data_IF_309689309946
#
_entry.id   IF_309689309946
#
_cell.length_a   1.000
_cell.length_b   1.000
_cell.length_c   1.000
_cell.angle_alpha   90.00
_cell.angle_beta   90.00
_cell.angle_gamma   90.00
#
_symmetry.space_group_name_H-M   'P 1'
#
loop_
_entity.id
_entity.type
_entity.pdbx_description
1 polymer ?
#
# COMPACT_ATOMS: atom_id res chain seq x y z
N UNK A 1 -15.15 -4.38 -20.54
CA UNK A 1 -14.46 -3.07 -20.16
C UNK A 1 -13.56 -3.52 -19.07
N UNK A 2 -12.63 -3.40 -18.75
CA UNK A 2 -11.56 -3.74 -17.53
C UNK A 2 -11.68 -2.27 -16.80
N UNK A 3 -12.19 -2.80 -15.58
CA UNK A 3 -12.52 -0.90 -14.67
C UNK A 3 -11.61 -1.89 -13.63
N UNK A 4 -10.48 -2.48 -13.82
CA UNK A 4 -9.59 -2.56 -12.90
C UNK A 4 -8.64 -1.04 -12.23
N UNK A 5 -8.68 -0.49 -11.00
CA UNK A 5 -7.48 0.13 -10.83
C UNK A 5 -6.79 -0.20 -9.57
N UNK A 6 -5.76 0.90 -10.18
CA UNK A 6 -4.39 0.20 -9.54
C UNK A 6 -3.67 1.47 -8.45
N UNK A 7 -2.89 0.56 -7.44
CA UNK A 7 -2.17 1.94 -6.67
C UNK A 7 -0.76 1.79 -7.06
N UNK A 8 0.02 3.49 -7.12
CA UNK A 8 1.27 3.68 -6.50
C UNK A 8 1.41 3.99 -5.21
N UNK A 9 2.15 3.60 -4.64
CA UNK A 9 2.28 4.31 -3.14
C UNK A 9 3.93 4.23 -2.55
N UNK A 10 4.07 5.40 -1.69
CA UNK A 10 5.19 5.80 -1.20
C UNK A 10 5.16 5.91 0.45
N UNK A 11 6.23 5.52 0.99
CA UNK A 11 6.24 5.84 2.58
C UNK A 11 7.94 6.85 2.33
N UNK A 12 7.25 7.67 3.37
CA UNK A 12 8.41 8.68 3.80
C UNK A 12 9.89 8.48 4.22
N UNK A 13 9.82 7.08 5.22
CA UNK A 13 10.72 6.12 5.97
C UNK A 13 10.05 4.86 5.21
N UNK A 14 10.72 3.94 4.59
CA UNK A 14 10.21 2.35 4.65
C UNK A 14 10.56 1.83 6.22
N UNK A 15 9.93 1.20 6.85
CA UNK A 15 10.16 0.57 7.73
C UNK A 15 11.61 -1.33 6.60
N UNK A 16 11.78 -1.86 7.33
CA UNK A 16 12.62 -3.35 7.23
C UNK A 16 11.19 -4.00 7.28
N UNK A 17 11.54 -5.31 6.58
CA UNK A 17 10.25 -6.02 6.10
C UNK A 17 9.61 -6.65 7.48
N UNK A 18 10.57 -7.14 8.24
CA UNK A 18 9.90 -7.54 9.85
C UNK A 18 9.32 -6.41 10.70
N UNK A 19 9.73 -5.05 10.55
CA UNK A 19 9.05 -4.38 11.14
C UNK A 19 7.41 -4.06 10.57
N UNK A 20 7.73 -3.63 9.01
CA UNK A 20 6.21 -3.49 8.40
C UNK A 20 5.52 -4.28 8.52
N UNK A 21 5.76 -6.31 8.98
CA UNK A 21 4.99 -7.44 8.99
C UNK A 21 4.25 -6.74 10.60
N UNK A 22 5.19 -6.72 11.60
CA UNK A 22 4.76 -6.29 12.69
C UNK A 22 4.15 -5.33 12.74
N UNK A 23 3.67 -4.06 11.95
CA UNK A 23 3.08 -2.91 11.87
C UNK A 23 1.66 -3.12 11.41
N UNK A 24 1.70 -4.20 10.20
CA UNK A 24 0.16 -4.65 9.50
C UNK A 24 -0.62 -5.55 10.32
N UNK A 25 0.68 -6.55 11.19
CA UNK A 25 -0.50 -7.69 11.91
C UNK A 25 -1.11 -6.88 13.53
N UNK A 26 -0.37 -5.66 13.89
CA UNK A 26 -0.70 -5.32 15.34
C UNK A 26 -1.82 -4.64 14.91
N UNK A 27 -2.12 -3.93 13.44
CA UNK A 27 -3.39 -2.79 13.02
C UNK A 27 -4.42 -4.13 12.76
N UNK A 28 -3.95 -5.53 12.63
CA UNK A 28 -5.02 -6.26 12.76
C UNK A 28 -5.25 -7.21 11.50
N UNK A 29 -4.18 -6.83 10.48
CA UNK A 29 -3.99 -7.39 9.33
C UNK A 29 -3.52 -8.79 9.10
N UNK A 30 -4.06 -9.72 8.61
CA UNK A 30 -3.17 -10.93 8.21
C UNK A 30 -2.59 -10.75 6.90
N UNK A 31 -1.48 -11.09 7.14
CA UNK A 31 -0.13 -11.13 6.13
C UNK A 31 1.09 -11.72 5.88
N UNK A 32 1.18 -12.10 4.35
CA UNK A 32 1.82 -13.74 4.22
C UNK A 32 3.37 -12.82 4.12
N UNK A 33 4.16 -13.53 4.44
CA UNK A 33 5.95 -12.61 3.91
C UNK A 33 6.44 -13.83 3.15
N UNK A 34 6.75 -13.25 2.16
CA UNK A 34 7.54 -14.02 0.86
C UNK A 34 9.14 -13.44 1.13
N UNK A 35 9.98 -13.91 0.47
CA UNK A 35 11.45 -13.80 0.00
C UNK A 35 11.37 -12.07 0.26
N UNK A 36 10.78 -11.46 -0.88
CA UNK A 36 11.09 -10.16 -1.30
C UNK A 36 9.61 -9.33 -0.73
N UNK A 37 8.70 -9.71 -0.34
CA UNK A 37 7.21 -9.40 -0.48
C UNK A 37 6.69 -8.91 1.03
N UNK A 38 5.57 -8.32 1.14
CA UNK A 38 4.48 -9.01 2.01
C UNK A 38 3.08 -8.66 1.58
N UNK A 39 2.30 -9.58 1.65
CA UNK A 39 1.08 -9.57 0.87
C UNK A 39 0.18 -9.57 2.29
N UNK A 40 -1.05 -8.25 1.43
CA UNK A 40 -1.95 -8.31 2.83
C UNK A 40 -3.48 -8.91 2.17
N UNK A 41 -3.61 -10.11 3.29
CA UNK A 41 -4.30 -11.00 2.40
C UNK A 41 -5.87 -10.63 2.54
N UNK A 42 -5.92 -9.64 3.39
CA UNK A 42 -7.56 -8.74 3.15
C UNK A 42 -8.09 -8.39 2.36
N UNK A 43 -6.83 -8.29 1.75
CA UNK A 43 -7.11 -7.02 -0.02
C UNK A 43 -7.48 -8.55 -1.14
N UNK A 44 -8.20 -7.86 -1.98
CA UNK A 44 -7.78 -8.82 -3.23
C UNK A 44 -6.42 -8.88 -3.99
N UNK A 45 -5.44 -7.89 -3.96
CA UNK A 45 -4.50 -7.96 -3.97
C UNK A 45 -4.06 -6.46 -3.41
N UNK A 46 -3.03 -6.93 -2.70
CA UNK A 46 -1.95 -5.49 -2.07
C UNK A 46 -0.45 -5.94 -1.56
N UNK A 47 0.31 -5.47 -2.07
CA UNK A 47 1.43 -6.03 -1.93
C UNK A 47 2.59 -5.12 -1.48
N UNK A 48 3.45 -5.11 -0.81
CA UNK A 48 4.84 -4.73 -0.66
C UNK A 48 5.55 -5.41 -0.74
N UNK A 49 6.54 -4.73 -1.83
CA UNK A 49 7.40 -5.52 -2.54
C UNK A 49 8.76 -5.00 -2.47
N UNK A 50 9.78 -5.67 -3.16
CA UNK A 50 10.88 -5.32 -3.35
C UNK A 50 12.09 -4.67 -2.08
N UNK A 51 11.36 -5.63 -1.08
CA UNK A 51 12.41 -6.12 0.39
C UNK A 51 13.67 -6.48 0.16
N UNK A 52 14.57 -6.51 -0.03
CA UNK A 52 15.82 -6.65 -0.60
C UNK A 52 16.84 -5.74 -0.61
N UNK A 53 18.14 -5.67 -0.01
CA UNK A 53 19.38 -4.76 -0.51
C UNK A 53 19.91 -4.48 -1.73
N UNK A 54 19.59 -5.72 -2.50
CA UNK A 54 19.79 -5.27 -3.94
C UNK A 54 18.47 -5.30 -4.90
N UNK A 55 17.28 -4.93 -4.57
CA UNK A 55 16.46 -4.95 -5.07
C UNK A 55 15.72 -3.60 -5.90
N UNK A 56 15.91 -2.60 -4.66
CA UNK A 56 15.78 -0.91 -5.11
C UNK A 56 15.07 -0.30 -3.38
N UNK A 57 14.39 0.74 -3.69
CA UNK A 57 13.49 1.18 -2.63
C UNK A 57 12.39 0.24 -2.68
N UNK A 58 11.36 0.02 -1.39
CA UNK A 58 10.20 -0.59 -1.62
C UNK A 58 9.26 -0.01 -2.25
N UNK A 59 8.22 -1.11 -2.94
CA UNK A 59 7.62 0.03 -3.23
C UNK A 59 5.68 -0.91 -2.88
N UNK A 60 4.74 -0.20 -3.71
CA UNK A 60 3.52 -0.99 -3.23
C UNK A 60 2.79 -1.03 -4.44
N UNK A 61 2.50 -2.46 -4.94
CA UNK A 61 1.32 -2.52 -6.02
C UNK A 61 0.03 -2.98 -5.35
N UNK A 62 -1.01 -2.38 -5.76
CA UNK A 62 -2.17 -3.04 -5.53
C UNK A 62 -3.12 -3.03 -6.67
N UNK A 63 -4.35 -4.33 -6.52
CA UNK A 63 -5.00 -4.09 -7.99
C UNK A 63 -6.29 -4.43 -7.39
N UNK A 64 -7.19 -4.08 -8.01
CA UNK A 64 -8.39 -4.46 -7.46
C UNK A 64 -10.01 -4.04 -8.85
N UNK A 65 -10.67 -4.87 -8.74
CA UNK A 65 -12.11 -4.62 -9.88
C UNK A 65 -12.57 -3.25 -10.18
N UNK A 66 -12.77 -2.84 -8.81
CA UNK A 66 -13.36 -1.26 -8.95
C UNK A 66 -12.80 -0.17 -8.02
N UNK A 67 -12.54 0.86 -8.31
CA UNK A 67 -12.58 2.33 -7.20
C UNK A 67 -13.17 1.79 -5.70
N UNK A 68 -14.29 1.23 -5.98
CA UNK A 68 -14.97 1.33 -4.37
C UNK A 68 -14.13 0.46 -3.65
N UNK A 69 -13.31 -0.69 -4.05
CA UNK A 69 -12.88 -1.91 -3.65
C UNK A 69 -11.51 -0.77 -3.24
N UNK A 70 -10.87 -0.84 -4.10
CA UNK A 70 -9.67 -0.05 -4.15
C UNK A 70 -9.70 1.00 -2.97
N UNK A 71 -10.50 1.81 -2.67
CA UNK A 71 -10.56 2.93 -1.88
C UNK A 71 -10.87 1.97 -0.42
N UNK A 72 -11.96 0.79 -0.23
CA UNK A 72 -11.73 -0.34 0.45
C UNK A 72 -10.49 -0.29 1.52
N UNK A 73 -9.67 -1.12 0.50
CA UNK A 73 -9.03 -1.90 0.72
C UNK A 73 -7.71 -1.10 0.88
N UNK A 74 -7.12 -0.15 -0.11
CA UNK A 74 -6.25 0.78 0.54
C UNK A 74 -6.26 1.61 1.63
N UNK A 75 -7.83 2.08 1.52
CA UNK A 75 -8.15 2.75 3.04
C UNK A 75 -7.84 2.38 4.76
N UNK A 76 -7.62 0.40 4.53
CA UNK A 76 -7.93 -0.69 5.87
C UNK A 76 -6.21 0.07 5.99
N UNK A 77 -5.65 -0.68 4.86
CA UNK A 77 -4.07 -0.52 4.59
C UNK A 77 -3.58 1.17 5.21
N UNK A 78 -3.90 2.49 4.88
CA UNK A 78 -3.81 3.36 4.78
C UNK A 78 -3.96 4.08 6.54
N UNK A 79 -4.57 3.23 7.01
CA UNK A 79 -5.47 3.72 8.13
C UNK A 79 -4.17 2.47 9.41
N UNK A 80 -4.22 1.64 8.88
CA UNK A 80 -3.10 1.20 9.71
C UNK A 80 -1.75 1.42 9.35
N UNK A 81 -1.00 1.63 9.21
CA UNK A 81 0.35 2.63 8.13
C UNK A 81 0.03 4.02 9.39
N UNK A 82 -1.11 4.81 9.15
CA UNK A 82 -1.44 5.87 9.98
C UNK A 82 -1.01 5.35 11.39
N UNK A 83 -1.95 4.19 11.80
CA UNK A 83 -2.03 3.97 13.13
C UNK A 83 -0.92 4.34 13.92
N UNK A 84 0.25 3.51 12.98
CA UNK A 84 1.74 3.47 13.52
C UNK A 84 2.73 4.56 13.30
N UNK A 85 2.26 6.03 12.76
CA UNK A 85 2.61 7.31 12.35
C UNK A 85 3.36 6.57 11.32
N UNK A 86 3.34 6.11 10.01
CA UNK A 86 4.17 6.08 9.01
C UNK A 86 3.17 7.20 7.82
N UNK A 87 4.01 7.71 7.89
CA UNK A 87 3.59 8.93 6.35
C UNK A 87 3.89 8.29 5.44
N UNK A 88 2.90 8.27 4.46
CA UNK A 88 2.55 7.93 2.94
C UNK A 88 1.40 8.31 2.31
N UNK A 89 1.42 7.87 1.15
CA UNK A 89 0.64 8.42 0.14
C UNK A 89 0.52 7.12 -1.05
N UNK A 90 -0.68 7.12 -1.35
CA UNK A 90 -1.57 6.15 -2.11
C UNK A 90 -2.36 7.06 -3.09
N UNK A 91 -1.64 7.00 -4.69
CA UNK A 91 -2.52 7.48 -5.79
C UNK A 91 -3.01 6.44 -6.79
N UNK A 92 -4.37 6.29 -6.76
CA UNK A 92 -5.27 5.33 -7.53
C UNK A 92 -5.42 6.05 -8.99
N UNK A 93 -5.50 4.90 -9.74
CA UNK A 93 -5.28 4.96 -11.25
C UNK A 93 -6.02 4.21 -11.49
N UNK A 94 -7.07 4.37 -12.91
CA UNK A 94 -8.08 4.01 -13.60
C UNK A 94 -6.85 3.12 -14.90
N UNK A 95 -7.52 2.70 -15.70
CA UNK A 95 -7.15 2.10 -16.62
C UNK A 95 -6.36 2.93 -17.93
N UNK A 96 -6.68 4.02 -17.48
CA UNK A 96 -6.31 4.99 -19.18
C UNK A 96 -5.11 5.97 -18.38
N UNK A 97 -5.12 5.42 -16.73
CA UNK A 97 -3.62 6.18 -16.14
C UNK A 97 -3.94 7.16 -15.19
N UNK A 98 -5.56 7.55 -15.30
CA UNK A 98 -5.70 9.36 -14.89
C UNK A 98 -5.91 8.80 -13.29
N UNK A 99 -5.56 9.71 -12.67
CA UNK A 99 -5.95 9.67 -11.18
C UNK A 99 -7.02 9.69 -10.67
N UNK A 100 -8.24 8.81 -9.90
CA UNK A 100 -8.93 8.82 -9.44
C UNK A 100 -8.95 8.52 -8.15
N UNK A 101 -8.63 8.89 -7.57
CA UNK A 101 -8.37 8.49 -6.17
C UNK A 101 -7.01 8.81 -5.41
N UNK A 102 -6.94 9.41 -3.90
CA UNK A 102 -6.08 9.70 -3.63
C UNK A 102 -6.27 9.31 -1.48
N UNK A 103 -4.84 8.42 -0.93
CA UNK A 103 -5.03 8.31 0.35
C UNK A 103 -3.88 8.83 0.64
N UNK A 104 -3.75 9.31 1.60
CA UNK A 104 -3.16 9.94 2.84
C UNK A 104 -2.89 9.82 4.32
N UNK A 105 -1.60 10.30 4.72
CA UNK A 105 -1.42 10.39 6.02
C UNK A 105 0.16 11.25 5.82
N UNK A 106 -0.16 12.18 6.29
CA UNK A 106 0.72 13.76 6.20
C UNK A 106 1.87 13.70 4.92
N UNK A 107 1.24 13.64 3.84
CA UNK A 107 1.95 13.32 2.44
C UNK A 107 1.14 14.66 1.81
N UNK A 108 2.21 14.89 1.16
CA UNK A 108 3.13 15.64 1.26
C UNK A 108 2.68 16.88 1.75
N UNK A 109 2.81 17.24 3.04
CA UNK A 109 2.53 18.79 4.01
C UNK A 109 4.06 19.38 3.60
N UNK A 110 4.44 19.74 2.21
CA UNK A 110 4.77 21.17 1.76
C UNK A 110 4.16 22.06 2.34
N UNK A 111 4.44 22.74 3.13
CA UNK A 111 4.00 24.57 3.50
C UNK A 111 5.29 25.43 2.91
#
# INVERSE_FOLDING_TARGET
MDNSVNIAGELANWPDKIELTKILRAGGLNVTEGDYSIRVNDCSHFVFQEYGSDLGDPQIEAEADSLEIMICEGGMVSKVLAGAGLKHRFEIYDTEDNIVGYLHHDWPNER
#
